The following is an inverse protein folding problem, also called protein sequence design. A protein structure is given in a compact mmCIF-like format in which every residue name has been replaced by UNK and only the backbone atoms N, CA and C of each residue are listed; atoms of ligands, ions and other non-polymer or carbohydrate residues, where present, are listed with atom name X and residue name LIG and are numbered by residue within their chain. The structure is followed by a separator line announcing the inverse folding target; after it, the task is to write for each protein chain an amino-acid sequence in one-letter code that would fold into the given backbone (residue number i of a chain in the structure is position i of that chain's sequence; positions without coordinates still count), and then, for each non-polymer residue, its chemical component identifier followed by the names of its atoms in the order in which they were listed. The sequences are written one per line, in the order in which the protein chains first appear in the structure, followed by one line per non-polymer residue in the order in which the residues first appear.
data_IF_714731673827
#
_entry.id   IF_714731673827
#
_cell.length_a   1.000
_cell.length_b   1.000
_cell.length_c   1.000
_cell.angle_alpha   90.00
_cell.angle_beta   90.00
_cell.angle_gamma   90.00
#
_symmetry.space_group_name_H-M   'P 1'
#
loop_
_entity.id
_entity.type
_entity.pdbx_description
1 polymer ?
#
# COMPACT_ATOMS: atom_id res chain seq x y z
N UNK A 1 30.55 -16.96 12.14
CA UNK A 1 30.03 -16.28 13.55
C UNK A 1 28.58 -16.50 13.84
N UNK A 2 28.23 -17.43 15.08
CA UNK A 2 27.25 -17.94 15.24
C UNK A 2 26.40 -16.91 15.92
N UNK A 3 27.11 -16.27 16.68
CA UNK A 3 26.76 -15.05 17.47
C UNK A 3 25.86 -14.15 16.38
N UNK A 4 25.85 -13.70 15.54
CA UNK A 4 25.98 -12.88 13.96
C UNK A 4 24.84 -13.27 14.06
N UNK A 5 24.39 -14.93 13.90
CA UNK A 5 23.19 -15.09 13.26
C UNK A 5 22.17 -15.25 14.12
N UNK A 6 22.44 -15.40 15.46
CA UNK A 6 21.44 -15.19 16.81
C UNK A 6 21.29 -13.90 17.04
N UNK A 7 21.43 -12.33 16.08
CA UNK A 7 20.98 -11.50 16.30
C UNK A 7 19.70 -11.19 16.60
N UNK A 8 19.29 -11.51 15.14
CA UNK A 8 17.59 -11.19 14.97
C UNK A 8 16.21 -11.69 15.94
N UNK A 9 17.00 -13.39 16.58
CA UNK A 9 15.73 -13.53 17.30
C UNK A 9 16.81 -13.86 19.05
N UNK A 10 17.10 -12.81 19.34
CA UNK A 10 17.78 -12.39 20.98
C UNK A 10 16.73 -12.23 21.93
N UNK A 11 15.07 -11.44 21.12
CA UNK A 11 14.64 -10.72 21.65
C UNK A 11 13.44 -12.10 22.25
N UNK A 12 13.90 -13.49 21.63
CA UNK A 12 12.89 -14.61 22.29
C UNK A 12 13.93 -15.29 23.34
N UNK A 13 15.00 -14.98 23.33
CA UNK A 13 15.79 -16.16 24.48
C UNK A 13 15.47 -16.04 25.72
N UNK A 14 15.43 -17.08 26.11
CA UNK A 14 15.33 -17.23 27.74
C UNK A 14 16.65 -17.01 28.00
N UNK A 15 16.49 -16.19 29.38
CA UNK A 15 17.23 -15.78 30.68
C UNK A 15 17.70 -17.33 31.69
N UNK A 16 17.74 -18.17 31.18
CA UNK A 16 17.45 -19.83 31.83
C UNK A 16 18.71 -20.64 31.14
N UNK A 17 19.20 -21.49 32.40
CA UNK A 17 20.21 -22.67 31.55
C UNK A 17 19.42 -23.61 30.89
N UNK A 18 19.68 -23.77 30.03
CA UNK A 18 19.60 -25.22 28.94
C UNK A 18 18.60 -26.40 29.58
N UNK A 19 19.31 -26.99 30.43
CA UNK A 19 19.56 -28.40 31.18
C UNK A 19 18.19 -28.40 31.96
N UNK A 20 17.62 -27.72 32.43
CA UNK A 20 16.05 -27.58 33.42
C UNK A 20 14.94 -27.53 32.70
N UNK A 21 15.28 -26.09 31.29
CA UNK A 21 14.47 -25.37 30.91
C UNK A 21 14.62 -25.52 29.75
N UNK A 22 14.33 -27.08 28.99
CA UNK A 22 14.61 -27.91 27.31
C UNK A 22 13.23 -27.23 26.95
N UNK A 23 12.03 -27.00 26.97
CA UNK A 23 10.96 -26.89 26.54
C UNK A 23 10.79 -25.06 26.35
N UNK A 24 11.86 -24.39 26.93
CA UNK A 24 11.91 -22.96 26.69
C UNK A 24 12.56 -22.72 25.12
N UNK A 25 13.75 -23.19 25.72
CA UNK A 25 14.40 -23.51 24.76
C UNK A 25 14.20 -24.20 23.15
N UNK A 26 13.09 -24.66 22.92
CA UNK A 26 12.51 -25.48 22.13
C UNK A 26 11.41 -24.33 21.63
N UNK A 27 10.84 -23.64 22.70
CA UNK A 27 10.06 -22.38 22.36
C UNK A 27 10.55 -21.37 21.56
N UNK A 28 11.77 -21.07 22.30
CA UNK A 28 12.76 -20.01 21.72
C UNK A 28 12.85 -20.23 20.21
N UNK A 29 13.56 -21.57 19.97
CA UNK A 29 13.43 -22.10 18.53
C UNK A 29 12.18 -22.38 17.64
N UNK A 30 11.55 -22.43 17.62
CA UNK A 30 10.37 -22.30 17.42
C UNK A 30 9.77 -20.72 16.74
N UNK A 31 9.73 -19.85 17.88
CA UNK A 31 9.40 -18.44 17.77
C UNK A 31 10.22 -17.67 16.63
N UNK A 32 11.45 -18.10 16.90
CA UNK A 32 12.40 -17.68 16.27
C UNK A 32 12.40 -17.39 14.73
N UNK A 33 11.83 -19.06 14.27
CA UNK A 33 11.50 -19.13 12.73
C UNK A 33 10.35 -18.46 12.71
N UNK A 34 9.35 -19.20 13.27
CA UNK A 34 8.23 -18.38 13.03
C UNK A 34 7.92 -17.12 13.32
N UNK A 35 7.94 -16.44 13.84
CA UNK A 35 8.06 -15.17 13.81
C UNK A 35 8.40 -13.96 12.43
N UNK A 36 10.02 -14.72 12.74
CA UNK A 36 10.90 -14.10 11.70
C UNK A 36 10.61 -14.17 10.26
N UNK A 37 10.65 -15.95 9.85
CA UNK A 37 9.89 -16.24 8.24
C UNK A 37 8.89 -16.44 7.85
N UNK A 38 8.08 -16.88 9.12
CA UNK A 38 6.29 -17.84 8.34
C UNK A 38 5.56 -16.72 8.81
N UNK A 39 5.12 -16.18 9.93
CA UNK A 39 3.94 -15.41 9.80
C UNK A 39 3.80 -14.24 9.45
N UNK A 40 5.62 -13.62 9.22
CA UNK A 40 4.95 -12.11 7.92
C UNK A 40 4.74 -12.95 7.01
N UNK A 41 5.03 -13.56 5.90
CA UNK A 41 5.18 -13.81 5.06
C UNK A 41 4.00 -14.62 4.77
N UNK A 42 3.48 -15.30 5.16
CA UNK A 42 1.80 -16.00 5.71
C UNK A 42 0.79 -15.00 5.68
N UNK A 43 1.34 -13.67 6.54
CA UNK A 43 0.39 -12.59 6.57
C UNK A 43 0.06 -11.99 5.30
N UNK A 44 1.54 -11.31 5.27
CA UNK A 44 1.28 -10.88 3.74
C UNK A 44 1.15 -10.91 2.19
N UNK A 45 1.13 -12.47 2.35
CA UNK A 45 0.23 -13.23 1.35
C UNK A 45 -0.92 -13.85 1.78
N UNK A 46 -1.46 -13.50 2.84
CA UNK A 46 -2.83 -13.91 2.71
C UNK A 46 -4.23 -13.48 2.16
N UNK A 47 -4.71 -14.11 1.53
CA UNK A 47 -5.69 -13.95 0.66
C UNK A 47 -6.50 -13.06 0.78
N UNK A 48 -6.67 -12.57 2.22
CA UNK A 48 -7.41 -11.75 3.15
C UNK A 48 -6.39 -10.14 2.69
N UNK A 49 -5.51 -10.04 3.09
CA UNK A 49 -4.19 -9.13 2.85
C UNK A 49 -4.18 -8.57 1.44
N UNK A 50 -3.93 -9.67 0.31
CA UNK A 50 -4.10 -9.37 -1.17
C UNK A 50 -5.11 -8.53 -1.42
N UNK A 51 -6.46 -9.16 -0.97
CA UNK A 51 -7.61 -8.63 -0.91
C UNK A 51 -7.85 -7.12 -0.82
N UNK A 52 -8.02 -6.94 0.02
CA UNK A 52 -7.55 -5.26 0.82
C UNK A 52 -6.58 -4.71 0.32
N UNK A 53 -5.31 -5.01 -0.09
CA UNK A 53 -4.77 -4.28 -0.65
C UNK A 53 -5.30 -4.09 -2.16
N UNK A 54 -5.84 -4.84 -2.69
CA UNK A 54 -6.03 -4.73 -3.65
C UNK A 54 -7.66 -3.60 -4.28
N UNK A 55 -8.23 -3.81 -3.21
CA UNK A 55 -9.04 -2.92 -2.50
C UNK A 55 -8.89 -1.38 -2.67
N UNK A 56 -7.61 -1.61 -1.93
CA UNK A 56 -6.82 -0.11 -1.40
C UNK A 56 -6.30 0.61 -2.89
N UNK A 57 -5.90 -0.04 -3.52
CA UNK A 57 -5.09 0.23 -4.94
C UNK A 57 -6.71 0.82 -5.99
N UNK A 58 -7.15 -0.35 -6.39
CA UNK A 58 -8.69 0.13 -6.91
C UNK A 58 -9.43 1.64 -6.30
N UNK A 59 -9.62 1.77 -4.67
CA UNK A 59 -9.84 2.69 -4.27
C UNK A 59 -9.40 4.14 -4.89
N UNK A 60 -8.02 4.12 -4.92
CA UNK A 60 -7.16 5.04 -4.96
C UNK A 60 -6.72 5.70 -6.10
N UNK A 61 -7.14 4.58 -7.32
CA UNK A 61 -7.41 4.56 -9.03
C UNK A 61 -8.48 5.31 -9.23
N UNK A 62 -9.62 5.16 -8.83
CA UNK A 62 -10.71 5.82 -8.92
C UNK A 62 -10.27 7.10 -8.31
N UNK A 63 -10.74 7.29 -6.90
CA UNK A 63 -10.56 9.12 -6.54
C UNK A 63 -9.35 9.55 -7.06
N UNK A 64 -8.13 9.25 -7.41
CA UNK A 64 -7.65 9.65 -8.61
C UNK A 64 -7.65 9.97 -9.10
N UNK A 65 -8.58 9.31 -10.29
CA UNK A 65 -9.13 9.67 -11.87
C UNK A 65 -10.23 11.02 -11.64
N UNK A 66 -11.25 10.49 -10.58
CA UNK A 66 -12.40 11.86 -10.02
C UNK A 66 -11.56 13.31 -10.07
N UNK A 67 -10.53 12.97 -9.47
CA UNK A 67 -9.58 14.39 -8.96
C UNK A 67 -9.00 15.09 -10.76
N UNK A 68 -9.10 13.95 -11.53
CA UNK A 68 -8.05 14.60 -12.69
C UNK A 68 -9.39 14.58 -13.57
N UNK A 69 -10.73 14.30 -13.47
CA UNK A 69 -11.21 14.66 -14.32
C UNK A 69 -12.43 16.47 -13.54
N UNK A 70 -12.39 16.40 -12.31
CA UNK A 70 -12.90 17.21 -11.95
C UNK A 70 -11.82 18.45 -12.18
N UNK A 71 -11.98 18.98 -13.13
CA UNK A 71 -11.06 20.72 -13.20
C UNK A 71 -11.41 21.46 -12.46
N UNK A 72 -12.25 21.65 -11.64
CA UNK A 72 -12.73 22.61 -10.58
C UNK A 72 -12.61 22.14 -8.89
N UNK A 73 -11.44 22.54 -8.36
CA UNK A 73 -11.47 22.20 -7.22
C UNK A 73 -11.93 20.71 -6.99
N UNK A 74 -11.47 19.88 -6.43
CA UNK A 74 -11.25 18.49 -5.74
C UNK A 74 -12.11 18.67 -4.60
N UNK A 75 -13.25 18.37 -3.81
CA UNK A 75 -13.74 18.68 -2.91
C UNK A 75 -13.20 18.40 -1.77
N UNK A 76 -12.59 18.97 -0.73
CA UNK A 76 -12.08 18.91 0.33
C UNK A 76 -11.34 17.62 1.48
N UNK A 77 -12.61 16.99 0.88
CA UNK A 77 -12.89 15.16 1.24
C UNK A 77 -12.25 14.47 0.26
N UNK A 78 -11.70 14.40 -1.25
CA UNK A 78 -11.42 14.16 -1.81
C UNK A 78 -9.74 13.79 -2.08
N UNK A 79 -9.09 15.17 -1.66
CA UNK A 79 -7.89 15.84 -1.40
C UNK A 79 -7.49 14.92 0.35
N UNK A 80 -8.20 14.54 1.49
CA UNK A 80 -7.75 14.25 2.45
C UNK A 80 -8.24 12.46 1.82
N UNK A 81 -9.12 12.15 0.90
CA UNK A 81 -8.97 10.39 1.47
C UNK A 81 -7.69 9.91 0.34
N UNK A 82 -7.33 10.82 -0.66
CA UNK A 82 -5.88 10.54 -1.48
C UNK A 82 -4.80 10.53 -0.71
N UNK A 83 -4.86 11.31 0.05
CA UNK A 83 -3.56 11.59 1.07
C UNK A 83 -3.46 10.37 2.44
N UNK A 84 -4.82 10.24 2.66
CA UNK A 84 -4.79 8.88 4.01
C UNK A 84 -4.41 7.47 3.13
N UNK A 85 -4.84 7.32 1.70
CA UNK A 85 -4.53 6.04 0.91
C UNK A 85 -2.65 6.54 0.70
N UNK A 86 -2.41 7.24 0.23
CA UNK A 86 -0.67 7.39 0.08
C UNK A 86 -0.01 7.13 1.17
N UNK A 87 -0.57 7.41 2.85
CA UNK A 87 0.50 6.55 3.59
C UNK A 87 0.15 5.13 3.86
N UNK A 88 -0.82 5.01 3.54
CA UNK A 88 -0.67 3.32 3.15
C UNK A 88 -0.45 2.26 2.11
N UNK A 89 -0.26 3.42 0.89
CA UNK A 89 0.62 2.70 -0.57
C UNK A 89 1.74 2.81 -0.43
N UNK A 90 2.58 2.05 -1.23
CA UNK A 90 4.52 2.55 -1.35
C UNK A 90 4.65 3.10 -2.37
N UNK A 91 5.35 3.82 -3.04
CA UNK A 91 5.64 4.70 -3.59
C UNK A 91 5.50 4.19 -4.93
N UNK A 92 6.24 2.59 -5.26
CA UNK A 92 6.38 2.01 -6.60
C UNK A 92 4.38 2.06 -7.01
N UNK A 93 3.67 1.49 -5.98
CA UNK A 93 2.29 1.24 -6.37
C UNK A 93 1.37 2.69 -6.82
N UNK A 94 1.57 3.35 -6.06
CA UNK A 94 1.70 4.78 -6.27
C UNK A 94 1.62 5.48 -7.09
N UNK A 95 2.78 5.51 -7.97
CA UNK A 95 3.56 5.66 -9.30
C UNK A 95 3.04 5.06 -10.19
N UNK A 96 2.50 3.74 -9.91
CA UNK A 96 1.85 2.63 -11.03
C UNK A 96 0.22 3.28 -11.19
N UNK A 97 0.04 3.61 -10.04
CA UNK A 97 -1.86 4.02 -10.36
C UNK A 97 -2.13 5.48 -10.84
N UNK A 98 -1.05 6.24 -10.75
CA UNK A 98 -1.55 7.33 -10.89
C UNK A 98 -1.21 7.35 -12.91
N UNK A 99 -0.32 6.86 -13.01
CA UNK A 99 -0.07 6.12 -14.62
C UNK A 99 -1.09 5.59 -15.27
N UNK A 100 -1.59 4.85 -14.61
CA UNK A 100 -2.99 4.03 -15.50
C UNK A 100 -3.96 4.98 -14.80
N UNK A 101 -3.78 6.04 -14.17
CA UNK A 101 -5.29 6.45 -14.13
C UNK A 101 -4.97 7.91 -15.03
N UNK A 102 -4.50 8.46 -15.26
CA UNK A 102 -3.62 8.95 -16.44
C UNK A 102 -3.87 8.52 -17.73
N UNK A 103 -3.58 7.55 -18.27
CA UNK A 103 -3.90 6.84 -19.47
C UNK A 103 -5.29 6.62 -19.62
N UNK A 104 -5.86 5.75 -18.74
CA UNK A 104 -7.20 6.10 -18.58
C UNK A 104 -8.31 7.44 -19.12
N UNK A 105 -7.98 8.32 -18.81
CA UNK A 105 -8.07 9.83 -18.62
C UNK A 105 -8.05 10.43 -20.14
N UNK A 106 -7.05 9.78 -20.64
CA UNK A 106 -6.73 10.30 -22.31
C UNK A 106 -6.99 9.69 -23.17
N UNK A 107 -6.76 7.42 -22.72
CA UNK A 107 -8.05 6.81 -23.93
C UNK A 107 -9.07 6.88 -23.90
N UNK A 108 -9.76 7.73 -22.80
CA UNK A 108 -11.45 8.12 -22.88
C UNK A 108 -11.45 9.36 -23.54
N UNK A 109 -10.57 10.26 -24.05
CA UNK A 109 -11.08 11.36 -25.07
C UNK A 109 -11.24 12.45 -23.77
N UNK A 110 -11.73 12.68 -22.49
CA UNK A 110 -12.51 13.50 -21.80
C UNK A 110 -11.14 14.92 -21.43
N UNK A 111 -10.31 14.74 -21.59
CA UNK A 111 -9.11 15.46 -21.46
C UNK A 111 -9.28 16.64 -22.79
N UNK A 112 -9.84 16.35 -23.87
CA UNK A 112 -10.39 16.91 -25.21
C UNK A 112 -11.23 17.36 -25.20
N UNK A 113 -12.49 17.09 -24.80
CA UNK A 113 -14.04 17.28 -24.58
C UNK A 113 -13.71 18.74 -23.61
N UNK A 114 -13.01 19.10 -22.20
CA UNK A 114 -13.02 19.76 -21.12
C UNK A 114 -12.42 20.63 -21.81
N UNK A 115 -11.16 20.99 -23.23
CA UNK A 115 -10.72 21.57 -23.70
C UNK A 115 -11.31 22.43 -24.99
N UNK A 116 -12.26 21.70 -25.24
CA UNK A 116 -13.67 22.35 -26.65
C UNK A 116 -14.25 22.85 -25.42
N UNK A 117 -15.24 22.06 -24.65
CA UNK A 117 -16.20 23.42 -23.68
C UNK A 117 -15.53 24.57 -22.74
N UNK A 118 -14.65 24.51 -22.35
CA UNK A 118 -14.09 26.08 -22.74
C UNK A 118 -13.72 27.28 -23.61
N UNK A 119 -13.74 26.63 -24.48
CA UNK A 119 -13.12 27.21 -25.84
C UNK A 119 -14.61 27.70 -26.88
N UNK A 120 -15.46 27.14 -26.59
CA UNK A 120 -17.11 27.47 -26.71
C UNK A 120 -17.71 28.40 -25.69
N UNK A 121 -17.25 28.66 -24.93
CA UNK A 121 -17.89 29.62 -23.77
C UNK A 121 -16.72 31.16 -24.24
N UNK A 122 -15.64 31.39 -24.40
CA UNK A 122 -15.27 32.70 -25.02
C UNK A 122 -15.67 33.42 -26.62
N UNK A 123 -15.96 32.80 -26.70
CA UNK A 123 -17.06 33.21 -28.54
C UNK A 123 -18.22 33.84 -29.11
N UNK A 124 -18.43 34.38 -27.74
CA UNK A 124 -20.00 35.39 -27.73
C UNK A 124 -20.23 36.59 -26.88
N UNK A 125 -20.13 38.01 -27.19
CA UNK A 125 -20.10 39.31 -26.95
C UNK A 125 -19.14 40.39 -27.79
#
# INVERSE_FOLDING_TARGET
DLMVKNAPFRKFRPNVPVHQNTKLWWKYGYNSIMEGHIRRISRMWSWSNIRRHREILRSYKNTYKTKLLSQTKPGSDAEQQIQDLEKILDVFNITLARQQAQMEVIRSGQKLAAKKAGAQKEGGG
#
